data_IF_772189713399
#
_entry.id   IF_772189713399
#
_cell.length_a   1.000
_cell.length_b   1.000
_cell.length_c   1.000
_cell.angle_alpha   90.00
_cell.angle_beta   90.00
_cell.angle_gamma   90.00
#
_symmetry.space_group_name_H-M   'P 1'
#
loop_
_entity.id
_entity.type
_entity.pdbx_description
1 polymer ?
#
# COMPACT_ATOMS: atom_id res chain seq x y z
N UNK A 1 -1.23 -0.65 20.86
CA UNK A 1 -1.20 0.32 19.67
C UNK A 1 -0.47 1.69 20.05
N UNK A 2 0.39 1.46 19.20
CA UNK A 2 1.31 2.68 19.27
C UNK A 2 0.74 3.73 18.54
N UNK A 3 0.66 4.81 18.74
CA UNK A 3 -0.23 6.56 18.34
C UNK A 3 0.68 7.11 17.29
N UNK A 4 -0.79 7.42 16.37
CA UNK A 4 -0.66 8.05 14.97
C UNK A 4 0.38 9.10 14.66
N UNK A 5 1.86 8.80 14.63
CA UNK A 5 2.71 9.93 14.28
C UNK A 5 2.17 9.98 12.39
N UNK A 6 1.99 11.25 12.70
CA UNK A 6 1.82 11.91 10.60
C UNK A 6 3.70 11.82 10.57
N UNK A 7 4.28 10.42 9.92
CA UNK A 7 5.51 10.16 9.29
C UNK A 7 4.88 10.05 8.09
N UNK A 8 5.89 10.00 7.14
CA UNK A 8 5.96 9.41 5.87
C UNK A 8 5.79 7.56 5.95
N UNK A 9 5.19 7.39 6.34
CA UNK A 9 4.45 5.77 6.85
C UNK A 9 5.02 5.07 5.57
N UNK A 10 6.13 4.70 5.34
CA UNK A 10 6.84 4.03 3.98
C UNK A 10 7.06 2.62 4.49
N UNK A 11 6.22 1.77 3.43
CA UNK A 11 6.83 0.41 3.65
C UNK A 11 7.50 0.01 2.13
N UNK A 12 8.20 -1.12 2.63
CA UNK A 12 9.36 -2.08 1.58
C UNK A 12 8.90 -2.82 0.78
N UNK A 13 8.62 -2.99 -0.45
CA UNK A 13 8.44 -4.22 -1.40
C UNK A 13 9.62 -5.00 -1.84
N UNK A 14 10.34 -5.75 -1.34
CA UNK A 14 11.40 -6.63 -1.83
C UNK A 14 10.57 -7.47 -2.74
N UNK A 15 11.16 -7.60 -3.71
CA UNK A 15 11.12 -8.65 -5.01
C UNK A 15 12.71 -8.74 -5.58
N UNK A 16 12.61 -9.60 -6.39
CA UNK A 16 13.97 -10.29 -7.22
C UNK A 16 14.52 -9.17 -8.06
N UNK A 17 13.73 -7.81 -8.35
CA UNK A 17 14.52 -6.80 -8.89
C UNK A 17 14.56 -5.21 -8.13
N UNK A 18 14.75 -5.56 -6.81
CA UNK A 18 15.24 -5.26 -5.76
C UNK A 18 14.28 -4.45 -4.42
N UNK A 19 14.28 -3.37 -4.42
CA UNK A 19 13.34 -2.84 -3.12
C UNK A 19 12.30 -1.89 -3.97
N UNK A 20 10.78 -1.87 -3.79
CA UNK A 20 10.49 -0.18 -3.90
C UNK A 20 9.63 -0.10 -2.73
N UNK A 21 9.83 1.17 -2.53
CA UNK A 21 8.79 1.71 -1.32
C UNK A 21 7.68 2.57 -1.93
N UNK A 22 6.67 2.33 -0.88
CA UNK A 22 5.43 2.55 -1.09
C UNK A 22 4.93 3.68 0.19
N UNK A 23 4.17 4.55 -0.30
CA UNK A 23 3.35 5.12 1.15
C UNK A 23 2.32 4.43 1.62
N UNK A 24 1.96 4.64 2.41
CA UNK A 24 0.43 4.02 3.29
C UNK A 24 -0.46 5.41 3.33
N UNK A 25 -1.68 5.16 2.76
CA UNK A 25 -2.95 5.98 3.39
C UNK A 25 -3.60 5.34 4.72
N UNK A 26 -3.79 6.43 5.35
CA UNK A 26 -3.77 6.20 7.18
C UNK A 26 -5.51 5.81 6.80
N UNK A 27 -6.28 5.46 7.74
CA UNK A 27 -7.68 5.02 7.96
C UNK A 27 -8.19 5.77 9.16
N UNK A 28 -9.34 6.20 8.61
CA UNK A 28 -10.13 6.84 10.10
C UNK A 28 -10.24 6.02 11.25
N UNK A 29 -10.78 4.76 10.26
CA UNK A 29 -11.72 3.43 11.13
C UNK A 29 -11.08 2.26 10.04
N UNK A 30 -10.87 0.97 10.96
CA UNK A 30 -10.29 -0.05 10.01
C UNK A 30 -8.82 0.18 9.62
N UNK A 31 -8.02 -0.67 8.85
CA UNK A 31 -6.83 -1.23 8.20
C UNK A 31 -6.48 0.31 7.56
N UNK A 32 -5.16 0.27 7.63
CA UNK A 32 -4.83 1.03 7.10
C UNK A 32 -4.37 0.66 4.89
N UNK A 33 -4.32 1.36 3.98
CA UNK A 33 -4.09 0.57 2.97
C UNK A 33 -1.95 1.18 2.80
N UNK A 34 -1.88 0.56 1.74
CA UNK A 34 -0.67 0.56 1.25
C UNK A 34 -1.22 1.16 -0.57
N UNK A 35 -0.63 2.45 -0.82
CA UNK A 35 -0.77 3.12 -2.19
C UNK A 35 0.61 2.24 -2.96
N UNK A 36 -0.45 1.69 -4.11
CA UNK A 36 0.22 0.79 -4.88
C UNK A 36 0.59 2.19 -6.57
N UNK A 37 -0.20 3.05 -6.54
CA UNK A 37 -0.27 4.00 -8.07
C UNK A 37 0.72 3.69 -9.26
N UNK A 38 2.00 3.43 -8.89
CA UNK A 38 3.22 3.33 -9.25
C UNK A 38 3.84 1.84 -9.71
N UNK A 39 3.30 1.31 -8.84
CA UNK A 39 3.92 0.04 -8.37
C UNK A 39 4.08 -0.65 -9.96
N UNK A 40 3.42 -0.89 -10.78
CA UNK A 40 3.64 -1.53 -12.36
C UNK A 40 4.90 -0.94 -13.13
N UNK A 41 4.55 0.67 -12.87
CA UNK A 41 5.03 1.34 -13.92
C UNK A 41 6.66 0.99 -12.94
N UNK A 42 7.10 1.06 -11.57
CA UNK A 42 8.11 1.40 -11.36
C UNK A 42 8.93 -0.78 -11.18
N UNK A 43 7.97 -1.72 -10.97
CA UNK A 43 8.32 -3.00 -10.57
C UNK A 43 8.08 -3.99 -11.68
N UNK A 44 7.09 -3.65 -12.81
CA UNK A 44 6.52 -4.46 -13.69
C UNK A 44 5.98 -5.61 -12.72
N UNK A 45 5.30 -5.47 -11.89
CA UNK A 45 4.60 -6.14 -11.28
C UNK A 45 3.21 -5.75 -11.18
N UNK A 46 2.32 -7.13 -10.84
CA UNK A 46 1.10 -6.66 -10.24
C UNK A 46 0.62 -7.17 -9.17
N UNK A 47 -0.65 -6.83 -8.20
CA UNK A 47 -0.74 -7.72 -7.17
C UNK A 47 -1.74 -8.48 -8.09
N UNK A 48 -1.28 -9.94 -7.07
CA UNK A 48 -2.83 -11.12 -7.54
C UNK A 48 -3.81 -11.27 -6.54
N UNK A 49 -4.97 -10.43 -6.62
CA UNK A 49 -5.72 -10.54 -5.58
C UNK A 49 -7.03 -11.03 -5.98
N UNK A 50 -7.49 -12.04 -6.37
CA UNK A 50 -8.47 -13.11 -7.21
C UNK A 50 -9.91 -11.95 -6.24
N UNK A 51 -10.94 -11.65 -6.59
CA UNK A 51 -12.11 -11.21 -5.97
C UNK A 51 -11.75 -9.92 -4.90
N UNK A 52 -10.99 -8.97 -4.73
CA UNK A 52 -10.54 -7.70 -4.22
C UNK A 52 -10.53 -7.82 -2.90
N UNK A 53 -10.47 -9.24 -2.39
CA UNK A 53 -10.50 -9.40 -1.03
C UNK A 53 -9.51 -8.51 -0.20
N UNK A 54 -8.32 -8.54 -0.28
CA UNK A 54 -7.15 -7.23 -0.02
C UNK A 54 -6.81 -5.92 -0.80
N UNK A 55 -7.89 -5.56 -1.52
CA UNK A 55 -7.87 -4.58 -2.27
C UNK A 55 -8.61 -3.50 -2.33
N UNK A 56 -8.12 -2.08 -1.18
CA UNK A 56 -8.99 -1.05 -1.20
C UNK A 56 -9.46 -0.02 -2.73
N UNK A 57 -10.53 -0.60 -3.64
CA UNK A 57 -10.60 0.41 -5.00
C UNK A 57 -10.94 2.09 -4.68
N UNK A 58 -10.85 2.34 -3.43
CA UNK A 58 -11.67 3.63 -3.16
C UNK A 58 -11.51 4.00 -2.00
N UNK A 59 -11.86 5.45 -1.78
CA UNK A 59 -11.89 6.47 -0.12
C UNK A 59 -13.24 6.42 -0.25
N UNK A 60 -13.59 6.47 0.78
CA UNK A 60 -15.17 7.09 1.61
C UNK A 60 -14.68 7.68 2.82
N UNK A 61 -15.75 8.69 3.65
CA UNK A 61 -15.90 9.26 4.29
C UNK A 61 -17.25 8.88 5.39
#
# INVERSE_FOLDING_TARGET
>A
MPEGGRGDSAVALSYRGGEHRMSTAGATLGASGIELGILRAATRMVTLDPGFVNTAGCTSA
#
